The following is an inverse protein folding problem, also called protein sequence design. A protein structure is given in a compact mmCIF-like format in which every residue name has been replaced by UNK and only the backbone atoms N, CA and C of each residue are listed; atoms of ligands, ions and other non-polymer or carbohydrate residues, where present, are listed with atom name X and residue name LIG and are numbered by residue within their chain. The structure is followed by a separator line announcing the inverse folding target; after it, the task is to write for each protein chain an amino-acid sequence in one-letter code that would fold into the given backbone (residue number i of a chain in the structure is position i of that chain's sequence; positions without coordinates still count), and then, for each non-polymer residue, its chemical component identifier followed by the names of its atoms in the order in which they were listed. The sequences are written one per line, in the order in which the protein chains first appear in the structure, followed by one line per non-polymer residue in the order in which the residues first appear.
data_IF_589825673137
#
_entry.id   IF_589825673137
#
_cell.length_a   1.000
_cell.length_b   1.000
_cell.length_c   1.000
_cell.angle_alpha   90.00
_cell.angle_beta   90.00
_cell.angle_gamma   90.00
#
_symmetry.space_group_name_H-M   'P 1'
#
loop_
_entity.id
_entity.type
_entity.pdbx_description
1 polymer ?
#
# COMPACT_ATOMS: atom_id res chain seq x y z
N UNK A 1 7.82 6.78 32.04
CA UNK A 1 7.98 8.09 31.19
C UNK A 1 6.69 8.00 29.75
N UNK A 2 5.97 9.02 29.74
CA UNK A 2 4.63 8.82 28.88
C UNK A 2 4.74 8.93 27.70
N UNK A 3 4.77 8.13 26.91
CA UNK A 3 5.26 8.11 25.40
C UNK A 3 4.20 8.22 24.27
N UNK A 4 3.76 8.75 23.75
CA UNK A 4 3.03 8.89 22.23
C UNK A 4 3.39 8.87 20.91
N UNK A 5 3.10 8.59 19.67
CA UNK A 5 3.12 8.14 18.43
C UNK A 5 2.51 9.58 17.82
N UNK A 6 3.50 10.21 17.29
CA UNK A 6 3.18 11.66 16.46
C UNK A 6 2.52 11.21 14.82
N UNK A 7 1.50 11.65 13.98
CA UNK A 7 1.66 11.63 12.67
C UNK A 7 1.80 13.01 12.02
N UNK A 8 2.24 12.89 11.02
CA UNK A 8 2.00 14.04 10.20
C UNK A 8 1.67 13.48 8.41
N UNK A 9 -0.07 14.03 8.35
CA UNK A 9 -0.20 14.35 7.32
C UNK A 9 0.45 14.30 5.90
N UNK A 10 0.22 13.68 4.84
CA UNK A 10 1.24 13.44 3.71
C UNK A 10 0.14 14.59 2.76
N UNK A 11 -0.38 14.18 1.73
CA UNK A 11 -1.45 14.59 0.78
C UNK A 11 -2.43 15.00 1.26
N UNK A 12 -3.09 14.62 2.23
CA UNK A 12 -3.97 15.05 3.16
C UNK A 12 -4.11 16.05 3.13
N UNK A 13 -2.89 16.96 3.57
CA UNK A 13 -3.21 18.76 3.74
C UNK A 13 -3.69 19.56 2.81
N UNK A 14 -3.79 18.70 1.01
CA UNK A 14 -3.87 19.65 0.32
C UNK A 14 -5.45 19.33 -0.29
N UNK A 15 -6.58 19.03 0.23
CA UNK A 15 -7.53 18.17 0.33
C UNK A 15 -8.79 19.78 0.57
N UNK A 16 -8.38 20.31 1.11
CA UNK A 16 -8.83 21.49 1.69
C UNK A 16 -10.03 20.85 2.31
N UNK A 17 -11.81 20.88 2.00
CA UNK A 17 -12.61 21.03 2.33
C UNK A 17 -13.18 19.43 2.99
N UNK A 18 -12.69 18.78 2.24
CA UNK A 18 -12.84 17.03 2.53
C UNK A 18 -11.39 16.69 2.98
N UNK A 19 -11.21 17.50 4.17
CA UNK A 19 -9.91 17.02 4.70
C UNK A 19 -10.24 15.93 5.66
N UNK A 20 -11.38 16.34 6.66
CA UNK A 20 -11.73 15.47 7.56
C UNK A 20 -11.81 14.82 7.56
N UNK A 21 -12.74 14.49 6.65
CA UNK A 21 -13.64 13.06 6.19
C UNK A 21 -12.29 11.87 5.51
N UNK A 22 -10.80 12.54 4.99
CA UNK A 22 -9.56 11.70 4.73
C UNK A 22 -9.32 11.67 6.00
N UNK A 23 -9.40 12.30 7.04
CA UNK A 23 -8.41 12.32 8.18
C UNK A 23 -9.22 11.02 8.80
N UNK A 24 -10.71 10.78 8.93
CA UNK A 24 -11.45 10.28 9.87
C UNK A 24 -11.53 8.74 9.13
N UNK A 25 -10.86 8.65 8.28
CA UNK A 25 -11.05 7.30 7.24
C UNK A 25 -9.28 6.62 7.87
N UNK A 26 -8.49 7.61 7.90
CA UNK A 26 -7.37 7.16 7.93
C UNK A 26 -7.49 7.28 9.78
N UNK A 27 -7.95 8.02 10.73
CA UNK A 27 -7.85 7.42 11.91
C UNK A 27 -8.52 5.95 12.20
N UNK A 28 -9.63 5.53 11.39
CA UNK A 28 -10.30 3.95 11.26
C UNK A 28 -9.50 3.27 10.51
N UNK A 29 -8.25 3.57 9.96
CA UNK A 29 -7.44 2.40 9.32
C UNK A 29 -6.49 1.98 10.41
N UNK A 30 -5.89 3.51 10.95
CA UNK A 30 -4.64 3.19 12.44
C UNK A 30 -5.89 2.24 13.81
N UNK A 31 -7.22 2.65 14.01
CA UNK A 31 -7.67 1.74 14.88
C UNK A 31 -7.45 0.33 14.61
N UNK A 32 -8.25 -0.15 13.01
CA UNK A 32 -8.05 -1.38 12.98
C UNK A 32 -6.83 -2.05 13.09
N UNK A 33 -5.42 -1.25 12.68
CA UNK A 33 -4.00 -2.24 12.63
C UNK A 33 -3.73 -2.19 14.01
N UNK A 34 -4.30 -1.18 15.28
CA UNK A 34 -3.34 -1.34 16.36
C UNK A 34 -4.45 -2.08 17.45
N UNK A 35 -5.53 -2.38 16.60
CA UNK A 35 -7.03 -3.19 17.85
C UNK A 35 -6.11 -3.96 18.66
N UNK A 36 -5.45 -5.04 18.37
CA UNK A 36 -4.83 -6.01 18.79
C UNK A 36 -3.67 -5.72 19.77
N UNK A 37 -3.16 -4.63 19.73
CA UNK A 37 -2.05 -4.20 20.58
C UNK A 37 -2.49 -3.46 21.83
N UNK A 38 -3.45 -3.17 22.04
CA UNK A 38 -4.06 -2.71 23.18
C UNK A 38 -5.22 -1.34 23.38
N UNK A 39 -5.53 -0.66 24.17
CA UNK A 39 -6.55 0.21 23.78
C UNK A 39 -5.82 1.65 23.68
N UNK A 40 -5.66 1.94 22.62
CA UNK A 40 -5.22 3.62 22.18
C UNK A 40 -6.00 5.03 22.11
N UNK A 41 -5.77 5.90 22.80
CA UNK A 41 -6.76 6.93 22.28
C UNK A 41 -5.99 7.94 21.19
N UNK A 42 -6.80 8.20 20.37
CA UNK A 42 -6.31 8.97 18.79
C UNK A 42 -7.32 10.29 18.89
N UNK A 43 -6.08 11.74 18.80
CA UNK A 43 -6.81 12.69 18.94
C UNK A 43 -5.83 13.47 17.50
N UNK A 44 -6.86 14.68 17.35
CA UNK A 44 -6.39 15.35 15.88
C UNK A 44 -6.28 16.41 16.10
N UNK A 45 -4.79 17.32 15.48
CA UNK A 45 -5.19 18.38 15.74
C UNK A 45 -4.12 19.26 15.14
N UNK A 46 -4.41 20.50 14.39
CA UNK A 46 -3.24 21.31 13.60
C UNK A 46 -2.47 20.71 12.62
N UNK A 47 -2.74 19.16 11.79
CA UNK A 47 -2.15 19.04 10.95
C UNK A 47 -1.44 17.00 11.49
N UNK A 48 -1.91 17.38 12.88
CA UNK A 48 -1.25 16.21 13.49
C UNK A 48 -2.26 15.04 14.22
N UNK A 49 -2.19 13.53 13.96
CA UNK A 49 -2.74 12.63 14.73
C UNK A 49 -1.34 12.65 15.83
N UNK A 50 -2.32 12.13 16.89
CA UNK A 50 -1.36 11.93 18.57
C UNK A 50 -2.21 10.44 18.80
N UNK A 51 -1.28 9.08 18.40
CA UNK A 51 -1.59 7.96 19.25
C UNK A 51 -1.22 7.81 20.39
N UNK A 52 -2.23 8.06 21.36
CA UNK A 52 -1.77 7.95 23.00
C UNK A 52 -2.37 6.71 23.53
N UNK A 53 -1.46 5.32 24.14
CA UNK A 53 -1.46 4.41 24.49
C UNK A 53 -1.95 4.75 25.92
N UNK A 54 -2.83 3.59 26.16
CA UNK A 54 -3.65 3.50 27.50
C UNK A 54 -2.70 2.74 28.83
N UNK A 55 -2.28 1.62 28.02
CA UNK A 55 -1.64 0.58 28.61
C UNK A 55 0.01 0.85 28.99
N UNK A 56 0.74 0.79 30.37
CA UNK A 56 1.86 0.88 30.65
C UNK A 56 2.97 0.15 29.72
N UNK A 57 2.37 -1.18 29.42
CA UNK A 57 3.59 -2.15 28.49
C UNK A 57 2.94 -2.12 27.14
N UNK A 58 2.41 -1.35 26.53
CA UNK A 58 2.11 -1.11 24.97
C UNK A 58 3.94 -1.18 24.11
N UNK A 59 3.20 -2.05 23.12
CA UNK A 59 4.41 -2.53 22.20
C UNK A 59 4.26 -1.23 21.52
N UNK A 60 5.17 -0.51 21.55
CA UNK A 60 5.65 1.07 20.80
C UNK A 60 6.88 0.25 19.43
N UNK A 61 7.40 -0.76 19.47
CA UNK A 61 8.16 -1.23 18.31
C UNK A 61 7.32 -1.64 17.00
N UNK A 62 6.69 -2.97 17.61
CA UNK A 62 5.26 -3.17 16.42
C UNK A 62 4.25 -2.36 16.08
N UNK A 63 3.73 -1.28 17.16
CA UNK A 63 2.90 -0.53 16.57
C UNK A 63 3.74 0.65 15.46
N UNK A 64 5.03 1.05 15.77
CA UNK A 64 5.44 1.93 14.77
C UNK A 64 5.50 1.22 13.41
N UNK A 65 6.07 -0.08 13.79
CA UNK A 65 6.14 -1.15 12.68
C UNK A 65 4.89 -1.17 11.60
N UNK A 66 3.40 -1.37 12.13
CA UNK A 66 2.27 -1.55 11.86
C UNK A 66 1.56 0.21 11.05
N UNK A 67 2.04 1.01 11.66
CA UNK A 67 2.10 2.81 11.43
C UNK A 67 2.57 2.96 10.11
N UNK A 68 4.09 2.16 9.97
CA UNK A 68 4.96 2.87 8.80
C UNK A 68 4.01 1.96 7.73
N UNK A 69 3.07 0.90 7.70
CA UNK A 69 2.35 0.69 6.21
C UNK A 69 0.91 1.51 6.14
N UNK A 70 0.69 2.00 6.73
CA UNK A 70 -0.71 2.40 6.53
C UNK A 70 -0.47 3.70 5.36
N UNK A 71 -1.29 4.02 4.31
CA UNK A 71 -1.40 4.83 3.51
C UNK A 71 -1.83 6.20 3.81
N UNK A 72 -1.66 7.38 3.63
CA UNK A 72 -2.26 8.78 3.78
C UNK A 72 -0.74 8.94 4.97
N UNK A 73 -0.32 8.41 5.59
CA UNK A 73 0.94 8.66 6.38
C UNK A 73 2.64 9.28 5.84
N UNK A 74 2.44 10.54 5.92
CA UNK A 74 3.73 10.64 5.40
C UNK A 74 5.11 10.69 5.92
N UNK A 75 5.09 10.79 7.14
CA UNK A 75 5.74 10.49 8.37
C UNK A 75 5.18 10.19 10.07
N UNK A 76 5.76 9.87 10.68
CA UNK A 76 5.63 9.58 12.05
C UNK A 76 6.87 9.25 12.92
N UNK A 77 6.64 9.71 14.25
CA UNK A 77 7.40 9.76 15.12
C UNK A 77 7.22 9.28 16.72
N UNK A 78 8.01 8.65 17.33
CA UNK A 78 8.09 8.30 18.93
C UNK A 78 8.23 9.36 19.74
N UNK A 79 7.42 9.82 20.42
CA UNK A 79 7.64 11.09 21.13
C UNK A 79 7.46 11.13 22.73
N UNK A 80 8.52 11.89 23.47
CA UNK A 80 8.08 11.52 25.09
C UNK A 80 7.32 13.08 25.17
N UNK A 81 6.21 13.15 26.06
CA UNK A 81 5.45 13.96 26.60
C UNK A 81 6.01 14.68 27.48
N UNK A 82 5.51 16.08 27.48
CA UNK A 82 6.38 17.12 28.84
C UNK A 82 5.11 17.86 29.04
N UNK A 83 5.47 18.72 29.91
CA UNK A 83 4.84 19.30 30.76
C UNK A 83 5.25 20.83 29.80
N UNK A 84 4.22 21.76 29.83
CA UNK A 84 4.58 22.75 29.05
C UNK A 84 5.58 23.77 30.39
N UNK A 85 6.64 23.34 30.66
CA UNK A 85 7.60 23.97 30.97
C UNK A 85 9.36 23.63 30.86
N UNK A 86 10.21 24.35 31.12
CA UNK A 86 11.44 24.38 30.32
C UNK A 86 12.18 22.66 31.45
N UNK A 87 11.96 23.25 32.47
CA UNK A 87 12.35 22.09 33.45
C UNK A 87 11.94 20.54 33.24
N UNK A 88 10.82 20.99 32.72
CA UNK A 88 10.54 19.09 32.64
C UNK A 88 10.52 18.68 31.06
N UNK A 89 10.93 19.93 30.42
CA UNK A 89 11.30 19.47 28.77
C UNK A 89 12.46 18.97 29.14
N UNK A 90 13.32 19.76 29.94
CA UNK A 90 14.89 19.43 30.18
C UNK A 90 15.05 18.53 30.62
N UNK A 91 14.37 17.75 31.76
CA UNK A 91 14.79 16.87 32.17
C UNK A 91 14.42 15.54 32.08
N UNK A 92 13.12 15.59 31.23
CA UNK A 92 12.50 14.48 30.61
C UNK A 92 13.43 13.94 29.15
N UNK A 93 13.97 15.34 28.31
CA UNK A 93 14.61 15.44 27.30
C UNK A 93 16.02 14.57 27.27
N UNK A 94 16.53 15.20 28.70
CA UNK A 94 17.83 13.88 29.14
C UNK A 94 18.00 12.67 29.36
N UNK A 95 16.51 12.63 30.11
CA UNK A 95 16.57 10.59 30.12
C UNK A 95 16.01 9.95 28.57
N UNK A 96 15.23 10.50 28.09
CA UNK A 96 14.14 9.80 26.60
C UNK A 96 15.03 10.46 25.84
N UNK A 97 16.42 11.07 25.16
CA UNK A 97 16.92 10.96 24.26
C UNK A 97 18.86 10.32 24.46
N UNK A 98 18.88 9.54 26.04
CA UNK A 98 20.06 9.36 25.96
C UNK A 98 20.93 8.07 25.32
N UNK A 99 19.93 7.11 24.66
CA UNK A 99 20.43 6.42 23.75
C UNK A 99 20.55 6.96 22.65
N UNK A 100 19.43 7.70 22.61
CA UNK A 100 20.29 8.16 20.43
C UNK A 100 21.15 9.37 20.91
N UNK A 101 21.34 9.88 21.85
CA UNK A 101 22.27 11.26 21.64
C UNK A 101 23.96 10.68 22.23
N UNK A 102 24.08 9.39 22.77
CA UNK A 102 24.97 8.44 23.23
C UNK A 102 25.88 7.93 22.09
N UNK A 103 24.79 8.10 20.82
CA UNK A 103 25.21 7.05 19.89
C UNK A 103 25.99 8.26 18.30
N UNK A 104 26.00 9.51 18.64
CA UNK A 104 25.90 10.48 17.72
C UNK A 104 27.02 11.59 17.96
N UNK A 105 27.85 11.82 17.27
CA UNK A 105 28.51 12.88 17.42
C UNK A 105 28.05 14.64 17.19
N UNK A 106 27.42 14.85 16.38
CA UNK A 106 26.66 16.57 16.37
C UNK A 106 25.09 16.32 16.38
N UNK A 107 24.76 17.13 17.44
CA UNK A 107 23.47 17.64 16.64
C UNK A 107 22.56 18.39 16.64
N UNK A 108 21.33 18.98 16.56
CA UNK A 108 20.51 20.61 17.02
C UNK A 108 19.18 20.39 17.63
N UNK A 109 18.92 21.06 17.72
CA UNK A 109 18.04 21.50 18.97
C UNK A 109 16.73 22.23 17.40
N UNK A 110 15.59 21.78 17.31
CA UNK A 110 14.74 22.76 16.92
C UNK A 110 13.02 22.64 17.02
N UNK A 111 12.25 23.77 17.64
CA UNK A 111 11.37 24.01 18.31
C UNK A 111 10.24 24.43 17.26
N UNK A 112 9.49 24.49 17.55
CA UNK A 112 7.85 24.65 17.02
C UNK A 112 6.99 24.79 18.22
N UNK A 113 6.53 26.10 18.42
CA UNK A 113 6.09 26.82 19.22
C UNK A 113 4.84 27.18 19.00
N UNK A 114 3.40 26.62 18.78
CA UNK A 114 2.14 26.96 18.53
C UNK A 114 1.26 27.29 19.58
N UNK A 115 1.37 26.83 20.98
CA UNK A 115 0.74 28.05 21.53
C UNK A 115 1.84 29.24 21.87
N UNK A 116 1.32 30.02 21.60
CA UNK A 116 1.80 31.18 22.19
C UNK A 116 1.57 31.86 23.64
N UNK A 117 1.39 30.93 24.12
CA UNK A 117 1.33 31.66 25.82
C UNK A 117 2.83 30.78 26.39
N UNK A 118 3.04 30.45 25.90
CA UNK A 118 4.06 29.65 26.51
C UNK A 118 5.41 30.63 26.74
N UNK A 119 5.88 30.75 27.59
CA UNK A 119 6.85 32.39 27.81
C UNK A 119 7.99 32.22 26.75
N UNK A 120 8.68 30.93 26.43
CA UNK A 120 10.10 31.26 25.69
C UNK A 120 9.31 31.22 24.16
N UNK A 121 10.24 31.65 23.12
CA UNK A 121 10.27 32.15 21.80
C UNK A 121 10.90 30.32 21.22
N UNK A 122 11.07 29.80 20.06
CA UNK A 122 11.45 29.00 19.35
C UNK A 122 12.74 29.38 19.81
N UNK A 123 13.71 30.43 19.49
CA UNK A 123 15.10 30.45 19.58
C UNK A 123 15.74 29.75 20.84
N UNK A 124 14.90 30.63 21.59
CA UNK A 124 15.16 30.50 23.34
C UNK A 124 15.22 29.02 23.85
N UNK A 125 13.67 28.64 23.31
CA UNK A 125 13.82 27.09 24.02
C UNK A 125 15.05 26.00 22.88
N UNK A 126 15.30 26.46 21.75
CA UNK A 126 16.41 26.01 21.27
C UNK A 126 17.90 25.79 21.82
N UNK A 127 18.30 27.53 22.75
CA UNK A 127 19.64 27.35 23.36
C UNK A 127 19.59 26.88 24.71
N UNK A 128 18.31 27.06 25.28
CA UNK A 128 18.14 25.96 26.31
C UNK A 128 18.28 25.11 26.59
N UNK A 129 17.51 24.17 25.85
CA UNK A 129 17.51 22.66 25.71
C UNK A 129 18.72 22.49 25.33
N UNK A 130 19.44 23.04 24.13
CA UNK A 130 20.59 22.48 23.51
C UNK A 130 21.99 22.92 24.48
N UNK A 131 21.98 23.66 25.46
CA UNK A 131 22.74 24.11 26.18
C UNK A 131 22.60 23.04 27.24
N UNK A 132 21.64 22.58 27.75
CA UNK A 132 21.37 21.75 29.07
C UNK A 132 21.96 19.88 28.06
N UNK A 133 21.55 19.67 27.13
CA UNK A 133 22.46 18.50 26.40
C UNK A 133 23.43 18.55 26.18
N UNK A 134 24.08 19.75 25.90
CA UNK A 134 26.03 19.96 25.90
C UNK A 134 26.66 19.68 27.27
N UNK A 135 25.48 20.33 28.40
CA UNK A 135 26.22 19.98 29.56
C UNK A 135 26.45 18.46 30.27
N UNK A 136 25.04 17.83 29.88
CA UNK A 136 24.66 16.20 29.85
C UNK A 136 25.76 15.47 29.72
N UNK A 137 26.02 15.97 28.04
CA UNK A 137 26.40 14.99 27.20
C UNK A 137 27.92 15.21 26.57
N UNK A 138 29.28 15.43 27.26
CA UNK A 138 30.16 16.49 26.70
C UNK A 138 30.87 15.85 25.54
N UNK A 139 30.78 14.81 24.72
CA UNK A 139 31.08 14.29 23.54
C UNK A 139 30.29 14.88 22.51
N UNK A 140 29.40 15.55 22.70
CA UNK A 140 28.24 16.38 21.81
C UNK A 140 28.76 17.56 21.04
N UNK A 141 28.51 17.91 20.26
CA UNK A 141 28.66 19.13 19.11
C UNK A 141 27.64 19.68 18.81
N UNK A 142 27.53 20.91 18.52
CA UNK A 142 26.19 21.79 17.81
C UNK A 142 26.81 22.03 16.36
N UNK A 143 26.08 21.07 15.17
CA UNK A 143 25.94 21.50 13.75
C UNK A 143 24.45 21.72 13.32
N UNK A 144 24.22 23.19 12.94
CA UNK A 144 23.37 23.63 12.74
C UNK A 144 23.01 23.40 11.02
N UNK A 145 23.64 22.73 10.34
CA UNK A 145 23.84 22.38 9.24
C UNK A 145 23.97 20.55 8.74
N UNK A 146 24.56 20.00 9.11
CA UNK A 146 24.91 18.83 8.83
C UNK A 146 24.83 17.57 10.00
N UNK A 147 23.99 18.32 11.05
CA UNK A 147 23.65 17.58 12.56
C UNK A 147 23.75 15.89 11.96
N UNK A 148 24.10 15.14 12.88
CA UNK A 148 23.87 13.49 12.88
C UNK A 148 22.30 13.36 13.51
N UNK A 149 21.81 14.19 13.97
CA UNK A 149 20.17 14.29 14.58
C UNK A 149 20.27 15.24 15.14
N UNK A 150 18.71 15.63 15.09
CA UNK A 150 17.82 16.38 14.70
C UNK A 150 16.34 16.36 16.04
N UNK A 151 16.93 17.10 17.13
CA UNK A 151 15.88 16.64 18.32
C UNK A 151 15.13 18.08 18.05
N UNK A 152 13.78 17.96 17.88
CA UNK A 152 12.45 18.35 17.98
C UNK A 152 11.80 18.70 19.16
N UNK A 153 11.88 19.93 19.62
CA UNK A 153 10.61 20.22 20.11
C UNK A 153 9.41 21.03 19.91
N UNK A 154 8.00 20.41 20.41
CA UNK A 154 6.83 20.95 19.49
C UNK A 154 6.09 21.75 20.86
N UNK A 155 6.10 22.44 20.85
CA UNK A 155 4.97 22.91 22.27
C UNK A 155 3.53 23.07 21.44
N UNK A 156 3.09 22.86 21.80
CA UNK A 156 1.30 22.83 21.66
C UNK A 156 0.38 22.81 23.03
N UNK A 157 -0.85 23.06 22.37
CA UNK A 157 -2.24 23.48 23.50
C UNK A 157 -2.32 22.65 24.58
N UNK A 158 -2.28 21.41 24.32
CA UNK A 158 -2.11 20.81 25.78
C UNK A 158 -0.77 19.92 26.56
N UNK A 159 -0.06 19.85 25.50
CA UNK A 159 1.64 19.14 26.34
C UNK A 159 2.38 19.66 25.54
N UNK A 160 4.08 19.96 25.63
CA UNK A 160 5.09 20.19 24.73
C UNK A 160 5.53 18.19 24.40
N UNK A 161 6.18 18.21 23.72
CA UNK A 161 7.08 16.93 22.65
C UNK A 161 7.78 16.91 22.23
N UNK A 162 8.79 15.67 22.53
CA UNK A 162 10.18 15.69 22.56
C UNK A 162 10.32 14.45 21.42
N UNK A 163 11.30 14.92 20.36
CA UNK A 163 11.51 13.59 19.60
C UNK A 163 12.92 13.91 18.92
N UNK A 164 13.51 12.71 18.60
CA UNK A 164 14.87 12.65 17.81
C UNK A 164 14.53 12.27 16.59
N UNK A 165 13.76 11.65 16.66
CA UNK A 165 13.68 10.59 14.70
C UNK A 165 12.33 11.32 14.14
N UNK A 166 12.39 10.93 12.90
CA UNK A 166 11.01 10.96 11.91
C UNK A 166 11.47 10.16 10.96
N UNK A 167 10.57 8.71 11.30
CA UNK A 167 10.09 7.82 10.26
C UNK A 167 9.70 8.10 9.40
N UNK A 168 9.58 7.83 7.82
CA UNK A 168 9.21 8.09 6.43
C UNK A 168 7.78 6.93 6.83
N UNK A 169 6.90 7.34 6.57
CA UNK A 169 5.61 6.40 6.09
C UNK A 169 5.52 5.77 5.28
N UNK A 170 4.24 5.53 5.12
CA UNK A 170 4.00 4.76 3.20
C UNK A 170 3.63 6.00 2.29
N UNK A 171 3.36 7.07 2.41
CA UNK A 171 2.65 8.15 1.82
C UNK A 171 1.05 7.91 1.22
N UNK A 172 1.08 8.09 0.25
CA UNK A 172 -0.38 7.94 -0.86
C UNK A 172 -1.81 8.75 0.18
N UNK A 173 -2.53 8.03 -0.13
CA UNK A 173 -3.95 8.27 0.40
C UNK A 173 -4.71 7.01 1.09
N UNK A 174 -5.16 7.47 2.16
CA UNK A 174 -6.02 6.45 3.26
C UNK A 174 -6.81 5.46 2.25
N UNK A 175 -6.69 3.95 2.24
CA UNK A 175 -7.37 3.26 1.92
C UNK A 175 -8.70 3.17 1.88
N UNK A 176 -9.73 3.14 0.50
CA UNK A 176 -11.30 3.16 1.26
C UNK A 176 -11.97 5.25 0.89
N UNK A 177 -10.62 5.69 0.64
CA UNK A 177 -11.15 7.22 0.32
C UNK A 177 -11.23 7.59 -1.24
N UNK A 178 -11.16 6.12 -2.14
CA UNK A 178 -10.83 6.61 -3.76
C UNK A 178 -11.96 5.22 -4.43
N UNK A 179 -12.48 4.83 -3.20
CA UNK A 179 -13.83 3.51 -4.09
C UNK A 179 -13.32 2.24 -3.95
N UNK A 180 -13.75 0.81 -4.75
CA UNK A 180 -13.23 0.14 -4.41
C UNK A 180 -13.28 -0.59 -6.26
N UNK A 181 -11.89 -1.09 -6.28
CA UNK A 181 -11.50 -2.01 -7.36
C UNK A 181 -11.58 -2.99 -7.08
N UNK A 182 -11.29 -3.80 -8.36
CA UNK A 182 -10.57 -6.00 -8.80
C UNK A 182 -9.50 -5.44 -9.41
N UNK A 183 -8.57 -6.25 -8.87
CA UNK A 183 -7.20 -6.48 -9.57
C UNK A 183 -7.51 -7.90 -10.22
N UNK A 184 -6.98 -7.72 -11.20
CA UNK A 184 -6.52 -9.13 -11.50
C UNK A 184 -5.51 -10.04 -11.03
N UNK A 185 -5.17 -10.91 -10.33
CA UNK A 185 -3.98 -11.05 -9.94
C UNK A 185 -3.70 -12.81 -10.28
N UNK A 186 -1.98 -12.72 -10.39
CA UNK A 186 -1.14 -13.81 -10.66
C UNK A 186 -0.10 -13.98 -9.57
N UNK A 187 0.41 -14.96 -10.10
CA UNK A 187 1.63 -15.30 -9.08
C UNK A 187 2.91 -14.96 -9.48
N UNK A 188 2.98 -13.54 -10.85
CA UNK A 188 3.92 -13.11 -11.30
C UNK A 188 4.23 -11.77 -10.18
N UNK A 189 5.51 -10.89 -10.63
CA UNK A 189 5.76 -9.90 -9.98
C UNK A 189 5.05 -8.62 -10.41
N UNK A 190 4.31 -8.35 -11.42
CA UNK A 190 3.48 -7.16 -11.30
C UNK A 190 1.89 -7.25 -10.74
N UNK A 191 1.39 -7.70 -10.62
CA UNK A 191 0.37 -7.80 -10.81
C UNK A 191 0.04 -7.40 -8.53
N UNK A 192 0.92 -7.90 -8.05
CA UNK A 192 0.94 -7.21 -6.72
C UNK A 192 1.75 -5.93 -6.68
N UNK A 193 2.26 -5.33 -7.20
CA UNK A 193 2.90 -4.45 -7.15
C UNK A 193 1.71 -3.20 -8.15
N UNK A 194 0.82 -3.96 -8.78
CA UNK A 194 -0.49 -3.17 -9.46
C UNK A 194 -1.28 -2.99 -8.31
N UNK A 195 -1.31 -3.60 -7.17
CA UNK A 195 -2.04 -3.90 -6.34
C UNK A 195 -2.21 -3.30 -5.49
N UNK A 196 -0.69 -2.86 -4.95
CA UNK A 196 -0.55 -2.38 -4.17
C UNK A 196 -0.26 -0.60 -4.08
N UNK A 197 0.23 -0.31 -5.56
CA UNK A 197 0.04 1.09 -6.41
C UNK A 197 -1.14 1.78 -6.07
N UNK A 198 -2.64 0.80 -6.50
CA UNK A 198 -3.82 1.50 -6.51
C UNK A 198 -4.26 1.36 -5.23
N UNK A 199 -3.65 0.81 -4.28
CA UNK A 199 -3.99 0.82 -2.62
C UNK A 199 -3.61 1.99 -2.41
N UNK A 200 -2.30 2.79 -2.52
CA UNK A 200 -1.83 3.32 -2.30
C UNK A 200 -2.19 4.83 -3.00
N UNK A 201 -3.13 4.87 -3.63
CA UNK A 201 -3.87 5.83 -4.61
C UNK A 201 -5.36 5.71 -3.64
N UNK A 202 -5.22 5.08 -2.23
CA UNK A 202 -6.83 5.01 -1.84
C UNK A 202 -7.96 4.01 -2.20
N UNK A 203 -7.61 3.36 -3.16
CA UNK A 203 -8.54 2.09 -3.54
C UNK A 203 -8.59 1.08 -2.49
N UNK A 204 -10.16 0.40 -1.75
CA UNK A 204 -10.10 -0.59 -1.69
C UNK A 204 -9.96 -1.49 -2.59
N UNK A 205 -9.18 -2.95 -2.15
CA UNK A 205 -8.91 -4.04 -3.26
C UNK A 205 -10.22 -5.57 -2.90
N UNK A 206 -10.47 -6.00 -4.23
CA UNK A 206 -11.10 -6.60 -4.07
C UNK A 206 -10.06 -7.65 -5.23
N UNK A 207 -9.88 -8.63 -4.91
CA UNK A 207 -8.40 -9.73 -5.85
C UNK A 207 -9.64 -10.88 -6.57
N UNK A 208 -9.02 -10.92 -8.25
CA UNK A 208 -9.82 -11.80 -8.73
C UNK A 208 -8.73 -13.03 -9.49
N UNK A 209 -8.25 -14.40 -9.23
CA UNK A 209 -7.87 -14.92 -9.68
C UNK A 209 -7.79 -16.08 -10.38
N UNK A 210 -7.56 -16.61 -11.91
CA UNK A 210 -7.90 -17.53 -12.67
C UNK A 210 -7.15 -18.88 -12.03
N UNK A 211 -7.77 -19.94 -11.83
CA UNK A 211 -7.52 -20.92 -11.42
C UNK A 211 -7.40 -22.46 -12.61
N UNK A 212 -6.60 -22.82 -12.67
CA UNK A 212 -6.47 -23.80 -13.92
C UNK A 212 -6.23 -25.50 -14.03
N UNK A 213 -6.47 -26.02 -12.20
CA UNK A 213 -5.85 -27.29 -12.65
C UNK A 213 -7.10 -28.55 -13.24
N UNK A 214 -6.18 -29.67 -13.67
CA UNK A 214 -4.66 -29.77 -13.42
C UNK A 214 -3.40 -28.95 -13.95
N UNK A 215 -3.79 -28.15 -14.91
CA UNK A 215 -2.42 -27.08 -15.74
C UNK A 215 -1.62 -26.52 -14.18
N UNK A 216 -2.47 -25.65 -13.35
CA UNK A 216 -1.83 -25.20 -12.54
C UNK A 216 -1.92 -25.70 -10.62
N UNK A 217 -1.10 -25.70 -10.45
CA UNK A 217 -1.02 -26.25 -9.28
C UNK A 217 -1.48 -25.67 -7.98
N UNK A 218 -1.76 -26.41 -6.50
CA UNK A 218 -2.25 -25.99 -5.40
C UNK A 218 -1.24 -24.77 -5.02
N UNK A 219 -0.08 -25.46 -4.93
CA UNK A 219 1.22 -24.56 -5.07
C UNK A 219 1.04 -23.03 -5.72
N UNK A 220 0.71 -23.01 -7.27
CA UNK A 220 0.50 -21.60 -7.62
C UNK A 220 -0.16 -20.89 -6.60
N UNK A 221 -1.89 -21.54 -6.17
CA UNK A 221 -2.96 -20.75 -5.71
C UNK A 221 -1.91 -20.31 -4.44
N UNK A 222 -1.42 -20.95 -3.50
CA UNK A 222 -0.84 -20.52 -2.57
C UNK A 222 -0.20 -19.41 -2.30
N UNK A 223 0.81 -19.50 -3.81
CA UNK A 223 1.81 -18.12 -4.19
C UNK A 223 1.04 -16.85 -4.06
N UNK A 224 -0.25 -17.09 -4.74
CA UNK A 224 -1.08 -16.18 -4.83
C UNK A 224 -1.58 -15.78 -3.91
N UNK A 225 -2.17 -16.38 -3.05
CA UNK A 225 -2.53 -15.87 -1.72
C UNK A 225 -1.25 -15.14 -0.66
N UNK A 226 0.11 -16.22 -0.64
CA UNK A 226 0.89 -15.23 -0.14
C UNK A 226 1.01 -13.93 -0.58
N UNK A 227 1.41 -13.97 -2.11
CA UNK A 227 1.86 -12.57 -2.33
C UNK A 227 0.12 -11.39 -2.14
N UNK A 228 -0.71 -11.66 -2.19
CA UNK A 228 -2.17 -10.74 -1.65
C UNK A 228 -1.41 -10.60 -0.07
N UNK A 229 -1.25 -11.46 0.81
CA UNK A 229 -1.48 -11.47 2.19
C UNK A 229 0.05 -9.93 2.24
N UNK A 230 0.82 -10.18 2.05
CA UNK A 230 1.92 -9.21 1.35
C UNK A 230 0.91 -7.66 0.91
N UNK A 231 0.46 -7.38 -0.26
CA UNK A 231 -0.47 -6.59 0.33
C UNK A 231 -1.55 -5.95 1.09
N UNK A 232 -1.89 -7.31 1.66
CA UNK A 232 -3.20 -6.71 2.66
C UNK A 232 -2.30 -5.94 4.05
N UNK A 233 -0.80 -6.47 4.17
CA UNK A 233 -0.39 -5.54 5.07
C UNK A 233 -0.67 -3.63 4.93
N UNK A 234 -0.74 -3.67 3.65
CA UNK A 234 -0.85 -2.01 3.46
C UNK A 234 -2.19 -1.79 3.14
N UNK A 235 -3.21 -2.07 2.22
CA UNK A 235 -3.91 -1.92 2.15
C UNK A 235 -5.57 -2.39 2.83
N UNK A 236 -4.93 -3.58 3.71
CA UNK A 236 -6.14 -4.50 4.78
C UNK A 236 -6.19 -5.44 4.14
N UNK A 237 -7.80 -6.25 4.71
CA UNK A 237 -8.54 -7.43 4.28
C UNK A 237 -8.78 -6.81 3.00
N UNK A 238 -8.10 -8.33 1.54
CA UNK A 238 -8.60 -7.99 0.87
C UNK A 238 -9.69 -9.70 0.48
N UNK A 239 -10.86 -9.74 -0.59
CA UNK A 239 -11.68 -10.61 -0.89
C UNK A 239 -11.44 -10.87 -1.76
N UNK A 240 -10.41 -12.09 -2.13
CA UNK A 240 -10.41 -12.65 -3.10
C UNK A 240 -11.30 -14.17 -3.86
N UNK A 241 -11.62 -13.83 -5.36
CA UNK A 241 -12.27 -14.45 -5.62
C UNK A 241 -11.30 -14.85 -6.88
N UNK A 242 -12.05 -17.15 -6.59
CA UNK A 242 -10.62 -18.10 -7.25
C UNK A 242 -12.09 -18.21 -8.38
N UNK A 243 -11.18 -18.23 -9.62
CA UNK A 243 -12.38 -18.89 -10.77
C UNK A 243 -12.11 -20.15 -11.74
N UNK A 244 -12.88 -20.64 -11.49
CA UNK A 244 -12.25 -22.23 -12.24
C UNK A 244 -12.29 -21.75 -13.76
N UNK A 245 -10.85 -21.89 -14.44
CA UNK A 245 -10.97 -21.41 -15.94
C UNK A 245 -10.46 -22.59 -16.99
N UNK A 246 -10.50 -23.48 -16.36
CA UNK A 246 -10.02 -24.74 -17.30
C UNK A 246 -10.49 -25.04 -18.21
N UNK A 247 -12.21 -25.35 -18.29
CA UNK A 247 -13.18 -25.61 -19.56
C UNK A 247 -12.80 -24.57 -19.98
N UNK A 248 -13.00 -23.55 -20.06
CA UNK A 248 -12.42 -22.18 -21.02
C UNK A 248 -10.98 -22.18 -22.05
N UNK A 249 -10.17 -22.35 -21.14
CA UNK A 249 -9.04 -22.66 -21.86
C UNK A 249 -9.08 -23.81 -22.52
N UNK A 250 -9.78 -24.95 -22.39
CA UNK A 250 -9.38 -26.12 -23.35
C UNK A 250 -10.75 -25.86 -24.54
N UNK A 251 -12.07 -25.10 -24.16
CA UNK A 251 -13.00 -24.74 -25.23
C UNK A 251 -11.89 -23.96 -26.25
N UNK A 252 -11.04 -22.73 -25.94
CA UNK A 252 -10.64 -21.66 -26.77
C UNK A 252 -9.58 -22.41 -27.84
N UNK A 253 -8.54 -23.65 -26.57
CA UNK A 253 -7.81 -24.48 -27.61
C UNK A 253 -8.40 -25.50 -28.52
N UNK A 254 -9.46 -25.88 -28.30
CA UNK A 254 -10.17 -26.70 -29.39
C UNK A 254 -10.64 -25.66 -30.42
N UNK A 255 -11.46 -24.79 -30.17
CA UNK A 255 -12.37 -23.74 -31.01
C UNK A 255 -11.52 -22.58 -31.38
N UNK A 256 -10.43 -21.95 -31.37
CA UNK A 256 -9.99 -20.69 -31.89
C UNK A 256 -8.61 -21.19 -32.14
N UNK A 257 -8.57 -20.53 -33.33
CA UNK A 257 -7.04 -19.98 -33.70
C UNK A 257 -5.95 -20.10 -32.80
N UNK A 258 -4.54 -20.95 -32.74
CA UNK A 258 -3.83 -20.62 -32.02
C UNK A 258 -3.06 -19.85 -31.72
N UNK A 259 -2.92 -18.79 -33.03
CA UNK A 259 -2.11 -17.53 -32.54
C UNK A 259 -2.90 -16.61 -31.79
N UNK A 260 -4.70 -16.52 -32.11
CA UNK A 260 -5.27 -15.97 -30.83
C UNK A 260 -5.28 -16.26 -29.71
N UNK A 261 -4.86 -17.18 -29.32
CA UNK A 261 -5.62 -17.88 -28.26
C UNK A 261 -5.20 -17.13 -26.66
N UNK A 262 -4.06 -16.43 -26.54
CA UNK A 262 -4.14 -15.49 -25.77
C UNK A 262 -4.65 -14.35 -25.37
N UNK A 263 -5.14 -14.04 -26.41
CA UNK A 263 -6.33 -12.73 -27.09
C UNK A 263 -7.65 -13.08 -25.94
N UNK A 264 -8.00 -14.02 -26.59
CA UNK A 264 -9.48 -14.60 -26.63
C UNK A 264 -9.08 -14.68 -25.15
N UNK A 265 -8.31 -15.93 -24.55
CA UNK A 265 -8.22 -16.18 -22.97
C UNK A 265 -8.40 -14.63 -22.20
N UNK A 266 -7.39 -13.94 -22.57
CA UNK A 266 -7.99 -12.31 -21.79
C UNK A 266 -9.31 -11.63 -22.15
N UNK A 267 -9.72 -11.83 -23.01
CA UNK A 267 -10.92 -11.55 -23.07
C UNK A 267 -12.24 -11.83 -22.29
N UNK A 268 -11.83 -13.13 -22.31
CA UNK A 268 -12.49 -14.49 -21.41
C UNK A 268 -12.29 -13.73 -19.61
N UNK A 269 -11.55 -13.70 -19.37
CA UNK A 269 -10.83 -13.26 -18.40
C UNK A 269 -11.67 -11.69 -17.79
N UNK A 270 -11.07 -10.64 -18.63
CA UNK A 270 -12.15 -9.04 -18.66
C UNK A 270 -13.26 -9.54 -18.44
N UNK A 271 -14.06 -10.53 -19.37
CA UNK A 271 -15.68 -10.36 -19.19
C UNK A 271 -16.38 -10.75 -17.80
N UNK A 272 -15.16 -11.32 -17.23
CA UNK A 272 -15.63 -12.50 -16.57
C UNK A 272 -15.28 -11.56 -15.00
N UNK A 273 -13.96 -10.65 -14.92
CA UNK A 273 -13.58 -10.19 -13.81
C UNK A 273 -14.72 -8.75 -14.03
N UNK A 274 -15.19 -8.01 -15.09
CA UNK A 274 -16.00 -7.21 -15.03
C UNK A 274 -17.28 -7.44 -14.13
N UNK A 275 -18.13 -8.94 -14.01
CA UNK A 275 -19.59 -9.38 -13.69
C UNK A 275 -18.95 -10.13 -12.43
N UNK A 276 -18.00 -10.62 -11.66
CA UNK A 276 -17.23 -10.57 -10.00
C UNK A 276 -17.10 -8.71 -9.98
N UNK A 277 -16.64 -8.40 -10.81
CA UNK A 277 -16.32 -6.48 -10.08
C UNK A 277 -17.83 -6.11 -9.27
N UNK A 278 -18.36 -6.22 -10.46
CA UNK A 278 -19.97 -5.31 -10.54
C UNK A 278 -20.59 -6.07 -9.11
N UNK A 279 -20.63 -7.17 -9.02
CA UNK A 279 -21.11 -7.94 -8.20
C UNK A 279 -20.52 -8.09 -6.58
N UNK A 280 -19.28 -7.33 -6.68
CA UNK A 280 -18.97 -7.09 -5.38
C UNK A 280 -18.50 -5.15 -4.83
N UNK A 281 -19.34 -4.66 -5.90
CA UNK A 281 -19.39 -3.26 -5.43
C UNK A 281 -17.94 -2.32 -6.41
N UNK A 282 -17.09 -3.23 -7.21
CA UNK A 282 -16.51 -2.60 -7.60
C UNK A 282 -16.61 -1.76 -9.11
N UNK A 283 -15.79 -0.59 -8.87
CA UNK A 283 -16.19 0.43 -10.20
C UNK A 283 -14.93 0.83 -11.24
N UNK A 284 -14.10 -0.21 -11.34
CA UNK A 284 -12.88 -0.24 -12.00
C UNK A 284 -11.96 -1.58 -11.90
N UNK A 285 -11.53 -2.13 -12.87
CA UNK A 285 -10.89 -3.60 -12.58
C UNK A 285 -9.26 -2.56 -12.59
N UNK A 286 -8.47 -3.47 -12.58
CA UNK A 286 -6.49 -3.22 -12.28
C UNK A 286 -6.05 -4.65 -13.09
N UNK A 287 -5.31 -3.98 -13.87
CA UNK A 287 -4.19 -5.10 -14.39
C UNK A 287 -2.71 -4.80 -13.90
N UNK A 288 -1.85 -5.54 -13.75
CA UNK A 288 -0.54 -6.00 -13.73
C UNK A 288 0.42 -5.18 -15.40
N UNK A 289 -0.26 -4.65 -16.05
CA UNK A 289 0.31 -4.47 -17.49
C UNK A 289 1.10 -3.61 -17.58
N UNK A 290 2.23 -3.71 -18.71
CA UNK A 290 3.44 -2.90 -18.92
C UNK A 290 3.72 -2.77 -20.42
N UNK A 291 3.66 -1.91 -21.18
CA UNK A 291 3.59 -1.68 -22.17
C UNK A 291 4.33 -2.35 -23.50
N UNK A 292 4.59 -3.59 -24.18
CA UNK A 292 5.63 -3.81 -25.10
C UNK A 292 6.44 -5.11 -24.24
N UNK A 293 5.95 -5.56 -22.64
CA UNK A 293 6.53 -6.49 -22.04
C UNK A 293 6.27 -8.06 -22.51
N UNK A 294 5.33 -7.97 -23.24
CA UNK A 294 4.87 -9.43 -23.49
C UNK A 294 4.28 -9.35 -25.10
N UNK A 295 3.92 -10.09 -25.93
CA UNK A 295 3.34 -9.75 -27.15
C UNK A 295 1.44 -9.65 -27.47
N UNK A 296 1.26 -10.09 -25.70
CA UNK A 296 -0.14 -9.59 -25.84
C UNK A 296 -0.49 -8.58 -24.60
N UNK A 297 0.82 -7.47 -24.51
CA UNK A 297 0.42 -6.30 -23.96
C UNK A 297 1.19 -5.14 -25.12
N UNK A 298 1.04 -5.81 -26.47
CA UNK A 298 1.45 -4.27 -27.48
C UNK A 298 -0.13 -3.75 -27.31
N UNK A 299 -0.06 -1.98 -27.82
CA UNK A 299 -1.35 -1.34 -27.73
C UNK A 299 -2.71 -1.97 -28.65
N UNK A 300 -2.40 -2.32 -29.44
CA UNK A 300 -3.57 -3.31 -30.71
C UNK A 300 -4.16 -4.38 -29.57
N UNK A 301 -3.52 -4.93 -29.25
CA UNK A 301 -4.07 -6.10 -28.13
C UNK A 301 -4.58 -5.51 -26.69
N UNK A 302 -4.04 -4.57 -26.21
CA UNK A 302 -5.03 -3.74 -24.98
C UNK A 302 -6.26 -3.25 -25.88
N UNK A 303 -6.49 -2.76 -26.89
CA UNK A 303 -7.61 -2.20 -27.56
C UNK A 303 -8.77 -3.49 -27.61
N UNK A 304 -8.38 -4.74 -28.18
CA UNK A 304 -9.17 -5.63 -27.61
C UNK A 304 -9.34 -6.20 -26.87
N UNK A 305 -8.69 -6.49 -25.70
CA UNK A 305 -9.15 -6.76 -24.34
C UNK A 305 -9.98 -5.74 -23.96
N UNK A 306 -9.37 -4.49 -23.89
CA UNK A 306 -10.91 -3.03 -22.81
C UNK A 306 -11.95 -3.49 -24.09
N UNK A 307 -12.21 -3.36 -25.70
CA UNK A 307 -13.32 -4.01 -26.29
C UNK A 307 -14.35 -4.38 -25.24
N UNK A 308 -13.81 -5.17 -24.68
CA UNK A 308 -15.05 -6.46 -24.00
C UNK A 308 -15.61 -5.63 -22.86
N UNK A 309 -14.81 -4.91 -22.03
CA UNK A 309 -15.75 -4.33 -20.58
C UNK A 309 -15.80 -2.91 -20.84
N UNK A 310 -16.78 -2.68 -20.16
CA UNK A 310 -17.50 -0.91 -19.56
C UNK A 310 -17.33 -0.57 -18.90
N UNK A 311 -16.47 -1.17 -17.92
CA UNK A 311 -15.85 -0.31 -16.77
C UNK A 311 -14.33 -0.46 -16.60
N UNK A 312 -13.93 1.20 -16.02
CA UNK A 312 -12.52 1.24 -16.54
C UNK A 312 -11.18 0.27 -15.74
N UNK A 313 -10.46 0.02 -17.01
CA UNK A 313 -9.19 -0.78 -16.34
C UNK A 313 -7.67 0.22 -16.27
N UNK A 314 -7.78 0.07 -14.49
CA UNK A 314 -6.49 0.96 -14.36
C UNK A 314 -5.28 -0.13 -14.55
N UNK A 315 -4.03 0.30 -15.43
CA UNK A 315 -2.91 0.22 -15.50
C UNK A 315 -1.73 0.61 -15.08
N UNK A 316 -1.60 0.77 -13.32
CA UNK A 316 -0.76 1.63 -13.11
C UNK A 316 0.57 1.59 -13.50
N UNK A 317 0.97 0.52 -14.06
CA UNK A 317 2.54 -0.38 -14.30
C UNK A 317 3.16 0.16 -15.60
N UNK A 318 2.00 0.58 -16.51
CA UNK A 318 1.87 1.21 -18.17
C UNK A 318 2.98 1.08 -18.95
N UNK A 319 3.48 2.20 -18.21
CA UNK A 319 4.81 2.76 -18.41
C UNK A 319 5.95 2.39 -18.14
N UNK A 320 6.09 2.05 -17.06
CA UNK A 320 6.97 1.45 -16.53
C UNK A 320 8.12 0.05 -16.60
N UNK A 321 9.37 0.11 -16.63
CA UNK A 321 10.22 -1.05 -16.70
C UNK A 321 9.97 -2.21 -16.33
N UNK A 322 10.88 -2.87 -16.93
CA UNK A 322 10.90 -3.99 -15.29
C UNK A 322 11.36 -3.89 -14.18
N UNK A 323 13.12 -2.84 -14.23
CA UNK A 323 13.30 -2.73 -12.78
C UNK A 323 12.61 -1.94 -11.66
N UNK A 324 12.23 -1.06 -12.53
CA UNK A 324 11.02 -0.01 -11.33
C UNK A 324 9.90 -1.01 -10.97
N UNK A 325 9.56 -2.05 -11.74
CA UNK A 325 8.64 -3.30 -11.11
C UNK A 325 9.22 -3.68 -9.62
N UNK A 326 10.21 -4.19 -10.50
CA UNK A 326 11.25 -5.03 -9.40
C UNK A 326 11.53 -4.63 -8.38
N UNK A 327 11.84 -3.06 -8.54
CA UNK A 327 12.47 -2.02 -6.96
C UNK A 327 11.19 -2.09 -5.99
N UNK A 328 9.77 -1.71 -6.52
CA UNK A 328 8.98 -1.83 -5.83
C UNK A 328 8.28 -3.01 -5.63
N UNK A 329 8.32 -4.21 -5.57
CA UNK A 329 8.31 -5.29 -5.46
C UNK A 329 9.66 -6.14 -4.50
N UNK A 330 10.41 -5.79 -4.38
CA UNK A 330 11.25 -6.21 -2.97
C UNK A 330 11.01 -4.87 -1.72
N UNK A 331 10.73 -3.73 -2.31
CA UNK A 331 10.18 -3.10 -0.83
C UNK A 331 9.24 -3.54 -0.35
N UNK A 332 8.12 -4.01 -0.74
CA UNK A 332 7.22 -4.56 -0.20
C UNK A 332 6.91 -6.20 -0.24
N UNK A 333 8.08 -7.18 0.06
CA UNK A 333 8.49 -7.87 0.60
C UNK A 333 7.72 -9.21 -0.86
N UNK A 334 7.46 -8.87 -1.86
CA UNK A 334 6.92 -9.71 -2.82
C UNK A 334 8.17 -10.23 -3.36
N UNK A 335 8.74 -9.90 -3.98
CA UNK A 335 9.65 -10.26 -4.57
C UNK A 335 10.52 -11.73 -5.12
N UNK A 336 10.70 -11.95 -3.73
CA UNK A 336 11.35 -13.53 -3.69
C UNK A 336 9.99 -14.44 -3.48
N UNK A 337 8.88 -14.05 -3.66
CA UNK A 337 7.80 -14.96 -3.49
C UNK A 337 7.29 -15.10 -5.27
N UNK A 338 7.12 -13.86 -5.77
CA UNK A 338 6.94 -14.11 -7.04
C UNK A 338 7.38 -14.52 -8.42
N UNK A 339 9.13 -14.54 -7.94
CA UNK A 339 9.84 -15.69 -8.52
C UNK A 339 9.86 -17.18 -7.83
N UNK A 340 9.50 -17.72 -7.53
CA UNK A 340 9.17 -19.45 -7.34
C UNK A 340 8.57 -19.71 -8.64
N UNK A 341 8.59 -20.97 -8.84
CA UNK A 341 8.78 -21.46 -9.58
C UNK A 341 7.55 -22.15 -10.06
N UNK A 342 6.47 -21.71 -9.59
CA UNK A 342 5.03 -22.18 -9.85
C UNK A 342 4.01 -21.28 -10.98
N UNK A 343 3.87 -21.94 -12.21
CA UNK A 343 3.25 -21.68 -13.44
C UNK A 343 1.78 -20.84 -13.30
N UNK A 344 1.46 -20.15 -14.05
CA UNK A 344 -0.23 -19.33 -13.49
C UNK A 344 -0.50 -19.94 -15.17
N UNK A 345 -2.05 -19.76 -15.03
CA UNK A 345 -2.83 -20.26 -15.67
C UNK A 345 -2.75 -19.54 -17.66
N UNK A 346 -1.86 -18.31 -17.21
CA UNK A 346 -1.19 -17.64 -18.85
C UNK A 346 -0.09 -18.04 -19.24
N UNK A 347 0.54 -19.46 -18.84
CA UNK A 347 1.68 -19.66 -19.55
C UNK A 347 1.28 -21.19 -19.77
N UNK A 348 0.23 -21.77 -19.43
CA UNK A 348 -0.03 -22.96 -19.76
C UNK A 348 -0.23 -23.14 -21.24
N UNK A 349 -0.66 -22.56 -22.09
CA UNK A 349 -1.03 -22.61 -23.43
C UNK A 349 -0.31 -21.10 -24.25
N UNK A 350 0.94 -21.60 -24.39
CA UNK A 350 1.35 -20.13 -25.11
C UNK A 350 1.46 -20.52 -26.37
N UNK A 351 0.88 -19.19 -26.98
CA UNK A 351 1.06 -19.49 -28.97
C UNK A 351 2.52 -19.74 -29.44
N UNK A 352 3.16 -20.36 -30.25
CA UNK A 352 4.36 -20.37 -30.96
C UNK A 352 4.53 -18.50 -31.74
N UNK A 353 3.26 -18.76 -32.32
CA UNK A 353 3.36 -17.38 -32.75
C UNK A 353 2.34 -16.65 -32.71
N UNK A 354 2.63 -15.45 -31.90
CA UNK A 354 1.50 -14.89 -30.54
C UNK A 354 0.92 -13.82 -32.15
N UNK A 355 -0.69 -13.36 -31.94
CA UNK A 355 -1.04 -12.22 -32.72
C UNK A 355 -0.57 -10.79 -32.06
N UNK A 356 0.60 -9.98 -32.52
CA UNK A 356 1.24 -9.18 -31.96
C UNK A 356 0.20 -7.51 -32.18
N UNK A 357 -0.50 -7.65 -33.23
CA UNK A 357 -1.14 -6.79 -34.20
C UNK A 357 -2.86 -6.98 -34.65
N UNK A 358 -3.72 -6.97 -33.74
CA UNK A 358 -5.00 -7.98 -33.89
C UNK A 358 -6.01 -6.29 -33.95
N UNK A 359 -7.02 -6.56 -34.72
CA UNK A 359 -8.34 -5.52 -34.22
C UNK A 359 -9.04 -6.82 -33.43
N UNK A 360 -10.15 -5.81 -33.00
CA UNK A 360 -11.61 -6.27 -32.46
C UNK A 360 -12.04 -7.58 -33.48
N UNK A 361 -12.23 -6.96 -35.06
CA UNK A 361 -13.66 -7.67 -35.71
C UNK A 361 -12.25 -8.97 -35.64
N UNK A 362 -11.20 -8.68 -35.78
CA UNK A 362 -10.48 -10.52 -35.95
C UNK A 362 -10.41 -11.20 -34.29
N UNK A 363 -10.69 -10.87 -33.72
CA UNK A 363 -10.71 -11.14 -32.24
C UNK A 363 -12.58 -12.05 -32.03
N UNK A 364 -13.09 -11.16 -32.17
CA UNK A 364 -14.89 -11.38 -31.99
C UNK A 364 -14.34 -12.49 -33.44
N UNK A 365 -14.27 -12.55 -35.00
CA UNK A 365 -14.40 -13.87 -35.66
C UNK A 365 -13.83 -15.19 -34.76
N UNK A 366 -12.69 -14.60 -34.35
CA UNK A 366 -11.57 -15.82 -33.74
C UNK A 366 -12.42 -16.26 -32.68
N UNK A 367 -13.38 -15.89 -32.15
CA UNK A 367 -13.95 -16.42 -30.81
C UNK A 367 -15.36 -16.57 -30.87
N UNK A 368 -16.01 -16.80 -32.72
CA UNK A 368 -17.62 -16.62 -32.63
C UNK A 368 -18.25 -18.15 -32.50
N UNK A 369 -17.16 -19.29 -32.52
CA UNK A 369 -17.78 -20.91 -32.11
C UNK A 369 -17.70 -21.15 -30.89
N UNK A 370 -17.47 -19.77 -29.59
CA UNK A 370 -17.41 -20.04 -28.35
C UNK A 370 -18.61 -19.77 -28.07
N UNK A 371 -19.71 -20.15 -27.19
CA UNK A 371 -20.22 -20.12 -26.05
C UNK A 371 -20.05 -19.27 -24.97
N UNK A 372 -19.73 -18.37 -25.34
CA UNK A 372 -18.96 -16.85 -24.32
C UNK A 372 -20.25 -16.80 -23.10
N UNK A 373 -21.15 -16.68 -23.14
CA UNK A 373 -22.30 -16.14 -22.09
C UNK A 373 -22.19 -17.74 -21.38
N UNK A 374 -22.43 -18.91 -21.60
CA UNK A 374 -22.54 -20.11 -21.17
C UNK A 374 -21.38 -20.76 -20.27
N UNK A 375 -19.95 -20.26 -20.48
CA UNK A 375 -19.19 -20.54 -20.59
C UNK A 375 -18.26 -19.21 -18.88
N UNK A 376 -18.57 -18.15 -19.27
CA UNK A 376 -19.01 -17.21 -17.93
C UNK A 376 -19.82 -17.45 -16.68
N UNK A 377 -20.84 -17.64 -16.88
CA UNK A 377 -21.51 -18.43 -15.84
C UNK A 377 -21.33 -19.50 -15.32
N UNK A 378 -21.06 -20.48 -15.74
CA UNK A 378 -20.60 -21.76 -15.57
C UNK A 378 -19.28 -20.76 -14.48
N UNK A 379 -18.52 -20.49 -15.00
CA UNK A 379 -17.26 -20.14 -14.02
C UNK A 379 -17.34 -19.00 -13.34
N UNK A 380 -18.10 -18.36 -13.44
CA UNK A 380 -18.90 -17.63 -12.10
C UNK A 380 -19.84 -18.55 -10.97
N UNK A 381 -20.42 -19.15 -11.51
CA UNK A 381 -20.91 -19.73 -10.52
C UNK A 381 -20.33 -21.04 -9.79
N UNK A 382 -18.72 -21.62 -10.48
CA UNK A 382 -18.05 -22.29 -9.90
C UNK A 382 -17.42 -21.67 -8.81
N UNK A 383 -17.14 -20.32 -8.54
CA UNK A 383 -15.93 -19.37 -8.34
C UNK A 383 -16.28 -19.37 -6.55
N UNK A 384 -14.77 -19.24 -6.10
CA UNK A 384 -14.90 -19.73 -4.39
C UNK A 384 -14.22 -18.36 -3.72
N UNK A 385 -14.80 -17.83 -3.13
CA UNK A 385 -14.27 -16.51 -1.98
C UNK A 385 -13.92 -17.11 -1.25
N UNK A 386 -12.53 -16.39 -0.83
CA UNK A 386 -11.73 -16.29 0.52
C UNK A 386 -11.33 -14.71 0.97
N UNK A 387 -10.96 -14.85 2.14
CA UNK A 387 -10.97 -13.35 2.69
C UNK A 387 -9.05 -14.05 2.97
N UNK A 388 -7.91 -12.73 2.33
CA UNK A 388 -7.06 -12.61 2.58
C UNK A 388 -7.15 -11.36 3.58
N UNK A 389 -6.13 -11.85 5.03
CA UNK A 389 -5.29 -10.51 6.17
C UNK A 389 -3.96 -10.57 5.97
#
# INVERSE_FOLDING_TARGET
MKEIILIKNGELALKGLNRCTFEDIMIKNIKRRLKDLGKVEIRKAQSTIYIEPKEENYDFEEALERVSLIFGIAAFSRACVCEKDMADIISKSQVYLENTLKNVKTFKVEAKRSDKKFPLKSPEICRELGGALLSKFNHLKVDVHNPDVVVNVEIRDFSAYVRAEQIPGAGGLPVGTAGTASILISGGIDSPVAAWTMAKRGLRLNAIHFASPPYTSARAEMKVKTLLSKVARYSGSINLAIVPFTEIQDQIAEHCPEDFFTLIMRRMMMRISERIARGSGSLALITGESLGQVASQTLPALVTTDNVTSIPVLRPLIGMDKEEIITISRKIDAFETSILPYEDCCTVFTPKHPKTRPTVELCEKAEANLDIEALIEKAIAGTEYTFID
#
